data_IF_372924804951
#
_entry.id   IF_372924804951
#
_cell.length_a   1.000
_cell.length_b   1.000
_cell.length_c   1.000
_cell.angle_alpha   90.00
_cell.angle_beta   90.00
_cell.angle_gamma   90.00
#
_symmetry.space_group_name_H-M   'P 1'
#
loop_
_entity.id
_entity.type
_entity.pdbx_description
1 polymer ?
#
# COMPACT_ATOMS: atom_id res chain seq x y z
N UNK A 1 11.94 -3.37 5.00
CA UNK A 1 10.54 -3.62 5.12
C UNK A 1 10.07 -4.78 5.35
N UNK A 2 8.75 -4.66 6.55
CA UNK A 2 8.29 -5.90 6.47
C UNK A 2 6.90 -6.12 5.75
N UNK A 3 6.18 -6.35 5.12
CA UNK A 3 4.92 -6.23 4.64
C UNK A 3 3.65 -7.39 4.55
N UNK A 4 2.90 -6.98 5.52
CA UNK A 4 1.51 -8.27 5.78
C UNK A 4 0.15 -7.39 5.08
N UNK A 5 -0.61 -8.94 4.32
CA UNK A 5 -1.41 -8.74 3.30
C UNK A 5 -2.63 -9.40 3.70
N UNK A 6 -3.83 -8.22 3.68
CA UNK A 6 -4.88 -9.32 4.22
C UNK A 6 -6.14 -8.75 3.03
N UNK A 7 -6.54 -9.81 2.82
CA UNK A 7 -7.32 -9.89 1.53
C UNK A 7 -9.17 -9.92 1.06
N UNK A 8 -9.14 -9.84 2.65
CA UNK A 8 -10.39 -10.34 3.06
C UNK A 8 -11.04 -9.67 4.43
N UNK A 9 -10.16 -8.12 4.50
CA UNK A 9 -11.01 -7.58 5.72
C UNK A 9 -12.14 -6.93 5.82
N UNK A 10 -12.75 -7.20 7.16
CA UNK A 10 -13.75 -6.38 8.05
C UNK A 10 -13.49 -5.59 7.64
N UNK A 11 -14.67 -4.31 6.88
CA UNK A 11 -14.97 -3.48 6.62
C UNK A 11 -14.08 -2.47 8.11
N UNK A 12 -13.42 -1.40 7.21
CA UNK A 12 -12.73 -0.75 8.69
C UNK A 12 -14.02 0.61 8.51
N UNK A 13 -13.51 1.84 9.87
CA UNK A 13 -14.71 2.42 10.35
C UNK A 13 -14.56 3.43 9.53
N UNK A 14 -14.23 3.92 7.92
CA UNK A 14 -14.83 4.31 7.50
C UNK A 14 -14.77 3.41 6.24
N UNK A 15 -16.35 3.71 5.58
CA UNK A 15 -16.82 2.65 4.52
C UNK A 15 -16.44 3.53 3.08
N UNK A 16 -15.50 2.48 2.41
CA UNK A 16 -15.91 3.11 0.84
C UNK A 16 -17.15 2.73 0.24
N UNK A 17 -17.31 3.02 -1.27
CA UNK A 17 -18.53 2.79 -2.22
C UNK A 17 -18.58 1.36 -2.74
N UNK A 18 -17.72 0.16 -2.36
CA UNK A 18 -17.66 -1.08 -2.88
C UNK A 18 -17.93 -2.32 -1.15
N UNK A 19 -18.51 -3.05 -1.66
CA UNK A 19 -18.47 -4.24 -0.70
C UNK A 19 -17.36 -4.97 -0.57
N UNK A 20 -16.46 -5.00 -0.93
CA UNK A 20 -15.20 -5.44 -0.93
C UNK A 20 -14.23 -4.74 -0.43
N UNK A 21 -12.96 -5.66 0.79
CA UNK A 21 -12.36 -4.61 1.37
C UNK A 21 -10.83 -5.45 1.71
N UNK A 22 -9.81 -5.14 1.54
CA UNK A 22 -8.88 -5.36 1.93
C UNK A 22 -7.55 -4.30 2.34
N UNK A 23 -6.55 -4.51 2.88
CA UNK A 23 -5.77 -3.82 3.31
C UNK A 23 -4.12 -4.35 3.36
N UNK A 24 -3.30 -3.71 2.66
CA UNK A 24 -1.53 -4.37 3.46
C UNK A 24 -1.02 -3.31 4.43
N UNK A 25 -0.13 -3.79 5.05
CA UNK A 25 0.67 -2.78 5.98
C UNK A 25 2.10 -2.81 5.48
N UNK A 26 2.85 -1.57 5.41
CA UNK A 26 4.23 -1.83 5.62
C UNK A 26 5.25 -1.00 6.87
N UNK A 27 5.68 -1.71 7.62
CA UNK A 27 6.49 -1.16 8.42
C UNK A 27 7.93 -1.17 7.98
N UNK A 28 9.13 -0.57 8.67
CA UNK A 28 10.46 -0.72 8.30
C UNK A 28 11.14 0.01 9.46
N UNK A 29 11.78 -0.42 10.29
CA UNK A 29 13.11 0.34 10.78
C UNK A 29 13.76 1.23 10.36
N UNK A 30 14.21 1.36 8.80
CA UNK A 30 14.67 1.88 7.89
C UNK A 30 14.01 3.34 8.53
N UNK A 31 14.69 4.75 8.56
CA UNK A 31 13.97 5.84 8.39
C UNK A 31 13.95 6.40 6.70
N UNK A 32 14.95 5.54 6.15
CA UNK A 32 14.81 5.93 4.45
C UNK A 32 13.77 5.45 3.95
N UNK A 33 13.79 3.95 4.46
CA UNK A 33 12.51 3.36 3.50
C UNK A 33 11.37 3.69 4.18
N UNK A 34 11.81 4.39 5.12
CA UNK A 34 9.88 5.32 6.12
C UNK A 34 9.70 6.81 5.44
N UNK A 35 10.52 7.00 4.84
CA UNK A 35 10.10 8.24 4.04
C UNK A 35 9.74 7.65 2.68
N UNK A 36 10.45 7.06 2.11
CA UNK A 36 9.51 6.49 0.36
C UNK A 36 8.31 5.98 1.08
N UNK A 37 8.47 4.91 1.90
CA UNK A 37 6.77 4.36 2.10
C UNK A 37 5.99 5.89 2.24
N UNK A 38 6.33 6.88 3.14
CA UNK A 38 5.65 8.20 3.09
C UNK A 38 5.25 8.56 1.48
N UNK A 39 6.48 8.90 1.29
CA UNK A 39 6.06 9.03 0.38
C UNK A 39 5.05 9.36 -1.04
N UNK A 40 5.13 7.53 -1.44
CA UNK A 40 4.44 6.68 -2.34
C UNK A 40 2.87 6.72 -1.47
N UNK A 41 2.95 6.80 -0.42
CA UNK A 41 1.58 6.98 -0.03
C UNK A 41 0.76 8.20 0.08
N UNK A 42 1.44 9.20 0.08
CA UNK A 42 0.89 10.29 -0.26
C UNK A 42 0.73 10.50 -2.00
N UNK A 43 1.74 10.32 -2.85
CA UNK A 43 1.51 10.62 -4.58
C UNK A 43 1.57 9.67 -4.99
N UNK A 44 1.58 8.37 -4.80
CA UNK A 44 1.47 7.37 -5.74
C UNK A 44 0.09 7.05 -5.22
N UNK A 45 -0.39 6.51 -3.90
CA UNK A 45 -1.08 5.57 -3.53
C UNK A 45 -2.79 6.42 -3.83
N UNK A 46 -3.09 7.36 -3.53
CA UNK A 46 -4.19 8.28 -3.97
C UNK A 46 -5.04 7.88 -6.04
N UNK A 47 -3.61 7.21 -6.16
CA UNK A 47 -3.77 7.37 -7.55
C UNK A 47 -4.16 5.55 -8.21
N UNK A 48 -4.05 5.16 -7.08
CA UNK A 48 -4.02 3.28 -7.44
C UNK A 48 -5.54 2.89 -7.58
N UNK A 49 -6.26 2.93 -8.49
CA UNK A 49 -7.31 2.82 -8.58
C UNK A 49 -8.76 3.65 -9.71
N UNK A 50 -9.64 3.36 -9.57
CA UNK A 50 -10.38 3.85 -10.61
C UNK A 50 -12.03 3.56 -9.88
N UNK A 51 -13.07 3.73 -11.12
CA UNK A 51 -14.20 3.84 -10.53
C UNK A 51 -14.57 2.25 -10.27
N UNK A 52 -14.09 1.45 -10.21
CA UNK A 52 -14.10 -0.27 -9.37
C UNK A 52 -13.65 -0.56 -8.22
N UNK A 53 -12.20 0.27 -8.11
CA UNK A 53 -11.60 0.52 -7.01
C UNK A 53 -11.00 1.48 -5.97
N UNK A 54 -11.73 2.26 -4.97
CA UNK A 54 -11.37 3.14 -4.27
C UNK A 54 -10.40 2.44 -3.35
N UNK A 55 -9.47 3.95 -3.21
CA UNK A 55 -7.54 3.72 -1.89
C UNK A 55 -7.74 4.30 -1.06
N UNK A 56 -7.65 4.14 0.22
CA UNK A 56 -6.90 4.99 1.43
C UNK A 56 -5.55 4.04 1.93
N UNK A 57 -5.01 5.40 2.88
CA UNK A 57 -3.98 4.91 3.64
C UNK A 57 -4.38 5.62 5.10
N UNK A 58 -4.23 4.83 6.05
CA UNK A 58 -3.66 5.61 7.38
C UNK A 58 -2.74 5.23 8.14
N UNK A 59 -1.93 6.88 7.87
CA UNK A 59 -0.57 6.61 9.28
C UNK A 59 -0.75 6.14 10.30
N UNK A 60 0.24 5.70 10.77
CA UNK A 60 0.16 5.36 12.33
C UNK A 60 1.82 5.19 12.67
N UNK A 61 2.67 5.43 13.83
CA UNK A 61 3.80 5.68 14.43
C UNK A 61 4.91 5.07 13.99
N UNK A 62 4.81 3.87 13.40
CA UNK A 62 5.69 3.11 12.54
C UNK A 62 5.19 2.00 11.27
N UNK A 63 3.93 2.53 11.33
CA UNK A 63 3.74 1.50 10.33
C UNK A 63 2.15 2.38 9.00
N UNK A 64 2.36 2.28 8.11
CA UNK A 64 1.67 2.42 7.24
C UNK A 64 0.25 1.17 6.58
N UNK A 65 -0.86 1.68 6.87
CA UNK A 65 -2.09 0.74 6.75
C UNK A 65 -2.65 1.60 5.25
N UNK A 66 -2.78 0.74 4.36
CA UNK A 66 -3.03 0.91 2.88
C UNK A 66 -3.90 -0.05 2.75
N UNK A 67 -5.89 0.61 2.66
CA UNK A 67 -6.73 0.08 2.44
C UNK A 67 -7.36 -0.03 0.84
N UNK A 68 -7.87 -0.95 0.52
CA UNK A 68 -8.60 -1.23 -0.76
C UNK A 68 -9.90 -1.79 -0.83
N UNK A 69 -10.65 -1.10 -1.57
CA UNK A 69 -12.11 -1.48 -1.32
C UNK A 69 -12.83 -1.11 -3.16
N UNK A 70 -13.17 -2.41 -3.17
CA UNK A 70 -13.60 -2.92 -4.56
C UNK A 70 -15.09 -3.67 -4.89
N UNK A 71 -15.30 -3.53 -6.37
CA UNK A 71 -16.36 -4.63 -6.46
C UNK A 71 -16.47 -6.17 -6.27
N UNK A 72 -15.09 -6.49 -6.50
CA UNK A 72 -14.62 -7.87 -6.37
C UNK A 72 -13.49 -7.68 -5.46
N UNK A 73 -13.38 -9.11 -5.22
CA UNK A 73 -12.32 -9.74 -4.31
C UNK A 73 -11.03 -10.28 -5.17
N UNK A 74 -11.08 -10.29 -6.19
CA UNK A 74 -10.07 -10.41 -7.28
C UNK A 74 -9.26 -9.12 -7.50
N UNK A 75 -9.93 -8.09 -7.42
CA UNK A 75 -9.49 -6.96 -7.86
C UNK A 75 -8.21 -6.17 -6.50
N UNK A 76 -8.98 -6.26 -5.43
CA UNK A 76 -8.43 -6.68 -4.10
C UNK A 76 -7.06 -6.71 -4.33
N UNK A 77 -7.00 -8.52 -4.39
CA UNK A 77 -5.93 -9.55 -4.60
C UNK A 77 -5.18 -8.53 -5.56
N UNK A 78 -5.91 -8.44 -6.97
CA UNK A 78 -4.43 -8.26 -8.02
C UNK A 78 -3.82 -6.62 -7.43
N UNK A 79 -4.53 -5.36 -7.02
CA UNK A 79 -3.82 -4.26 -6.65
C UNK A 79 -3.04 -4.30 -5.31
N UNK A 80 -3.43 -5.17 -4.34
CA UNK A 80 -2.23 -5.44 -3.00
C UNK A 80 -1.47 -6.11 -3.37
N UNK A 81 -1.10 -7.33 -4.27
CA UNK A 81 -0.12 -7.97 -4.86
C UNK A 81 0.93 -7.24 -5.69
N UNK A 82 0.16 -6.36 -6.74
CA UNK A 82 0.92 -5.41 -7.78
C UNK A 82 1.75 -4.12 -6.72
N UNK A 83 1.04 -3.77 -6.14
CA UNK A 83 1.35 -2.36 -5.35
C UNK A 83 2.50 -2.96 -4.48
N UNK A 84 2.23 -3.73 -3.43
CA UNK A 84 3.59 -4.63 -2.97
C UNK A 84 4.80 -5.13 -3.71
N UNK A 85 4.43 -5.39 -5.30
CA UNK A 85 5.71 -5.50 -5.57
C UNK A 85 6.06 -4.35 -6.22
N UNK A 86 5.88 -3.23 -6.26
CA UNK A 86 6.29 -1.85 -6.53
C UNK A 86 6.77 -1.41 -5.83
N UNK A 87 6.51 -1.68 -4.14
CA UNK A 87 7.30 -0.92 -3.72
C UNK A 87 8.34 -1.70 -3.62
N UNK A 88 8.05 -3.09 -3.27
CA UNK A 88 9.85 -3.79 -3.04
C UNK A 88 10.97 -3.74 -4.36
N UNK A 89 10.55 -2.99 -5.41
CA UNK A 89 11.27 -3.03 -6.70
C UNK A 89 11.71 -1.53 -6.56
N UNK A 90 10.95 -0.50 -6.20
CA UNK A 90 11.50 0.73 -6.21
C UNK A 90 12.17 1.28 -5.09
N UNK A 91 12.31 0.23 -4.10
CA UNK A 91 13.10 0.08 -2.63
C UNK A 91 14.12 -0.31 -2.72
N UNK A 92 14.35 -1.45 -3.63
CA UNK A 92 15.41 -2.31 -4.12
C UNK A 92 16.46 -1.43 -4.77
N UNK A 93 15.95 -0.58 -6.03
CA UNK A 93 16.98 0.32 -7.26
C UNK A 93 17.44 1.74 -5.95
N UNK A 94 16.67 1.71 -5.41
CA UNK A 94 17.17 3.07 -4.86
C UNK A 94 18.33 2.83 -3.99
N UNK A 95 18.00 1.89 -2.94
CA UNK A 95 19.38 1.07 -2.45
C UNK A 95 20.84 1.03 -3.13
N UNK A 96 20.00 0.46 -4.67
CA UNK A 96 21.53 -0.22 -5.16
C UNK A 96 22.18 1.40 -6.12
N UNK A 97 21.52 2.16 -6.65
CA UNK A 97 21.76 3.54 -7.20
C UNK A 97 23.16 4.44 -6.35
N UNK A 98 22.49 4.33 -5.81
CA UNK A 98 23.25 5.23 -4.07
C UNK A 98 24.68 4.50 -3.55
N UNK A 99 25.10 3.43 -4.35
CA UNK A 99 26.24 2.43 -3.61
C UNK A 99 27.07 2.70 -4.78
N UNK A 100 26.77 3.50 -5.70
CA UNK A 100 27.76 3.65 -6.79
C UNK A 100 28.23 5.29 -7.11
N UNK A 101 27.36 6.45 -5.71
CA UNK A 101 27.97 7.39 -5.77
C UNK A 101 29.04 7.62 -4.38
#
# INVERSE_FOLDING_TARGET
MIVEKHYGAKTPKVKGPHRFYGYFTCSTDDERENNLLTHYAENRWPNVGGDNISVSFVPGERKLAFWVNATTKKLIKAVIDGEVANIRQGFKKESLERRTE
#
